data_IF_835753496055
#
_entry.id   IF_835753496055
#
_cell.length_a   1.000
_cell.length_b   1.000
_cell.length_c   1.000
_cell.angle_alpha   90.00
_cell.angle_beta   90.00
_cell.angle_gamma   90.00
#
_symmetry.space_group_name_H-M   'P 1'
#
loop_
_entity.id
_entity.type
_entity.pdbx_description
1 polymer ?
#
# COMPACT_ATOMS: atom_id res chain seq x y z
N UNK A 1 -4.04 -11.37 -22.30
CA UNK A 1 -4.79 -12.17 -21.33
C UNK A 1 -5.90 -11.40 -21.05
N UNK A 2 -7.00 -11.93 -21.00
CA UNK A 2 -8.30 -11.26 -20.58
C UNK A 2 -7.95 -11.57 -18.96
N UNK A 3 -8.48 -10.42 -18.04
CA UNK A 3 -8.43 -10.29 -16.54
C UNK A 3 -9.77 -10.70 -16.45
N UNK A 4 -9.65 -11.73 -16.07
CA UNK A 4 -10.70 -12.46 -14.82
C UNK A 4 -11.33 -11.84 -13.94
N UNK A 5 -12.86 -12.37 -13.75
CA UNK A 5 -14.06 -11.92 -12.52
C UNK A 5 -12.75 -11.96 -11.12
N UNK A 6 -12.37 -13.23 -11.21
CA UNK A 6 -11.28 -13.92 -10.11
C UNK A 6 -10.13 -12.99 -9.24
N UNK A 7 -9.70 -12.69 -10.80
CA UNK A 7 -8.12 -11.78 -10.65
C UNK A 7 -8.57 -10.89 -10.51
N UNK A 8 -9.45 -10.07 -10.78
CA UNK A 8 -10.08 -8.73 -10.26
C UNK A 8 -9.93 -8.31 -8.79
N UNK A 9 -10.64 -9.48 -8.54
CA UNK A 9 -11.62 -9.32 -6.99
C UNK A 9 -10.02 -9.97 -6.15
N UNK A 10 -8.94 -10.62 -6.61
CA UNK A 10 -8.07 -10.98 -5.94
C UNK A 10 -7.12 -9.77 -5.57
N UNK A 11 -6.91 -8.59 -6.80
CA UNK A 11 -6.23 -7.55 -6.89
C UNK A 11 -7.14 -6.00 -5.51
N UNK A 12 -8.14 -6.44 -6.18
CA UNK A 12 -8.61 -5.57 -5.42
C UNK A 12 -8.63 -5.46 -3.44
N UNK A 13 -8.80 -6.79 -3.27
CA UNK A 13 -8.33 -7.47 -1.97
C UNK A 13 -7.12 -7.43 -1.31
N UNK A 14 -5.95 -7.05 -2.64
CA UNK A 14 -4.32 -6.81 -2.27
C UNK A 14 -4.28 -5.48 -2.43
N UNK A 15 -5.39 -4.50 -2.39
CA UNK A 15 -5.36 -3.03 -2.03
C UNK A 15 -4.83 -2.54 -3.56
N UNK A 16 -5.07 -2.93 -4.33
CA UNK A 16 -4.32 -2.52 -5.97
C UNK A 16 -5.65 -1.44 -6.28
N UNK A 17 -4.90 -0.16 -6.52
CA UNK A 17 -6.22 0.29 -7.54
C UNK A 17 -6.18 0.35 -8.55
N UNK A 18 -6.93 1.17 -9.27
CA UNK A 18 -7.50 0.29 -10.66
C UNK A 18 -6.07 1.00 -11.82
N UNK A 19 -5.55 1.97 -11.49
CA UNK A 19 -4.25 1.71 -12.47
C UNK A 19 -2.79 1.18 -12.05
N UNK A 20 -2.69 0.71 -10.65
CA UNK A 20 -2.01 -0.41 -11.30
C UNK A 20 -2.17 -1.64 -11.54
N UNK A 21 -3.69 -2.06 -11.41
CA UNK A 21 -4.09 -3.33 -12.07
C UNK A 21 -4.30 -2.93 -13.97
N UNK A 22 -4.63 -2.17 -14.19
CA UNK A 22 -3.99 -1.51 -15.45
C UNK A 22 -2.52 -1.63 -16.00
N UNK A 23 -1.87 -1.19 -14.99
CA UNK A 23 -0.55 -1.70 -15.95
C UNK A 23 0.01 -2.80 -15.92
N UNK A 24 -0.48 -3.78 -14.94
CA UNK A 24 -0.29 -5.19 -14.80
C UNK A 24 -0.66 -6.01 -16.18
N UNK A 25 -2.14 -5.59 -16.61
CA UNK A 25 -2.22 -5.92 -17.86
C UNK A 25 -2.49 -5.44 -19.55
N UNK A 26 -1.57 -4.26 -19.24
CA UNK A 26 -1.51 -3.52 -20.19
C UNK A 26 -2.91 -2.82 -20.87
N UNK A 27 -3.51 -2.84 -19.37
CA UNK A 27 -4.71 -2.10 -20.09
C UNK A 27 -5.03 -0.62 -19.82
N UNK A 28 -6.00 -0.17 -19.81
CA UNK A 28 -6.85 1.67 -19.97
C UNK A 28 -7.01 0.90 -18.10
N UNK A 29 -7.04 2.53 -17.53
CA UNK A 29 -7.48 2.91 -16.55
C UNK A 29 -9.03 2.80 -16.51
N UNK A 30 -9.92 2.97 -17.87
CA UNK A 30 -11.37 3.23 -17.85
C UNK A 30 -11.60 1.60 -18.68
N UNK A 31 -10.66 0.67 -18.81
CA UNK A 31 -11.22 -0.58 -19.19
C UNK A 31 -11.55 -1.44 -17.56
N UNK A 32 -10.47 -1.28 -16.70
CA UNK A 32 -10.29 -1.78 -15.34
C UNK A 32 -12.34 -1.11 -14.82
N UNK A 33 -12.28 -0.02 -15.22
CA UNK A 33 -13.72 0.82 -14.57
C UNK A 33 -14.50 -0.16 -15.54
N UNK A 34 -14.74 -0.32 -16.31
CA UNK A 34 -15.80 -1.27 -17.33
C UNK A 34 -15.84 -2.43 -16.98
N UNK A 35 -14.92 -3.47 -16.01
CA UNK A 35 -14.72 -4.30 -16.18
C UNK A 35 -15.36 -4.64 -14.46
N UNK A 36 -15.03 -4.07 -13.79
CA UNK A 36 -15.35 -3.93 -11.96
C UNK A 36 -17.06 -3.82 -12.31
N UNK A 37 -17.43 -2.71 -13.38
CA UNK A 37 -19.06 -2.73 -13.62
C UNK A 37 -19.80 -3.69 -13.78
N UNK A 38 -18.81 -4.41 -15.23
CA UNK A 38 -19.06 -5.70 -15.75
C UNK A 38 -19.66 -6.94 -14.86
N UNK A 39 -18.88 -7.17 -13.61
CA UNK A 39 -18.44 -8.08 -13.00
C UNK A 39 -19.67 -7.83 -11.30
N UNK A 40 -19.84 -6.17 -11.67
CA UNK A 40 -20.36 -6.10 -10.38
C UNK A 40 -19.95 -5.96 -8.89
N UNK A 41 -18.72 -5.65 -9.09
CA UNK A 41 -17.64 -5.94 -7.55
C UNK A 41 -18.08 -4.53 -7.45
N UNK A 42 -17.92 -4.41 -5.66
CA UNK A 42 -17.53 -3.08 -5.35
C UNK A 42 -16.51 -2.97 -4.71
N UNK A 43 -15.58 -2.25 -5.15
CA UNK A 43 -14.02 -1.62 -5.08
C UNK A 43 -13.72 -1.63 -3.46
N UNK A 44 -14.82 -0.88 -3.04
CA UNK A 44 -14.48 -0.30 -1.46
C UNK A 44 -14.58 -1.69 -0.61
N UNK A 45 -15.56 -2.28 -0.44
CA UNK A 45 -15.78 -3.23 0.12
C UNK A 45 -14.68 -3.92 -0.11
N UNK A 46 -13.84 -4.56 -1.21
CA UNK A 46 -12.88 -5.40 -1.41
C UNK A 46 -11.76 -4.93 -0.65
N UNK A 47 -11.47 -3.24 -1.24
CA UNK A 47 -10.10 -2.85 -0.32
C UNK A 47 -10.39 -2.31 0.65
N UNK A 48 -11.65 -2.82 1.62
CA UNK A 48 -12.18 -2.60 3.26
C UNK A 48 -11.82 -1.13 3.58
N UNK A 49 -12.04 0.01 2.49
CA UNK A 49 -11.64 1.36 2.72
C UNK A 49 -11.80 2.23 4.04
N UNK A 50 -12.28 1.44 4.99
CA UNK A 50 -12.97 1.70 6.10
C UNK A 50 -11.83 1.46 7.27
N UNK A 51 -10.69 0.46 6.77
CA UNK A 51 -9.59 -0.38 8.13
C UNK A 51 -8.85 0.74 8.00
N UNK A 52 -7.58 0.56 8.91
CA UNK A 52 -6.57 0.65 8.98
C UNK A 52 -5.66 -0.18 8.52
N UNK A 53 -4.86 -0.02 7.54
CA UNK A 53 -3.95 -0.61 7.48
C UNK A 53 -2.25 -0.15 8.45
N UNK A 54 -1.17 -1.27 8.34
CA UNK A 54 -0.28 -1.05 8.50
C UNK A 54 0.65 -1.44 7.42
N UNK A 55 1.61 -0.51 7.00
CA UNK A 55 2.31 -0.99 5.84
C UNK A 55 4.01 -0.95 5.48
N UNK A 56 4.39 -1.44 4.60
CA UNK A 56 6.04 -1.53 4.41
C UNK A 56 6.33 -0.99 3.06
N UNK A 57 7.44 -0.14 3.06
CA UNK A 57 7.74 0.47 1.55
C UNK A 57 9.57 -0.70 1.82
N UNK A 58 9.60 -0.63 0.45
CA UNK A 58 10.91 -1.32 0.31
C UNK A 58 11.66 -1.17 -1.14
N UNK A 59 12.63 -0.99 -1.04
CA UNK A 59 13.41 -0.29 -1.65
C UNK A 59 15.11 -1.27 -1.89
N UNK A 60 15.16 -1.92 -2.93
CA UNK A 60 16.69 -2.59 -3.32
C UNK A 60 16.43 -3.92 -2.06
N UNK A 61 15.07 -3.99 -2.20
CA UNK A 61 14.94 -5.66 -0.85
C UNK A 61 15.29 -5.06 0.38
N UNK A 62 15.47 -3.84 1.03
CA UNK A 62 15.22 -3.31 2.04
C UNK A 62 13.95 -2.66 2.65
N UNK A 63 13.38 -2.61 3.78
CA UNK A 63 12.76 -1.71 4.40
C UNK A 63 13.04 -0.98 4.66
N UNK A 64 12.78 0.31 3.75
CA UNK A 64 13.41 1.58 4.20
C UNK A 64 12.54 2.33 5.30
N UNK A 65 10.97 1.85 5.13
CA UNK A 65 9.88 2.59 5.80
C UNK A 65 9.20 1.70 6.23
N UNK A 66 8.45 2.20 7.41
CA UNK A 66 7.09 1.55 7.98
C UNK A 66 6.09 2.32 7.93
N UNK A 67 4.40 2.46 7.60
CA UNK A 67 3.62 3.47 8.08
C UNK A 67 2.32 2.69 8.51
N UNK A 68 1.75 4.03 9.13
CA UNK A 68 -0.05 3.44 9.50
C UNK A 68 -0.78 4.55 8.57
N UNK A 69 -2.19 3.92 8.35
CA UNK A 69 -3.20 4.78 8.01
C UNK A 69 -4.67 4.20 6.95
N UNK A 70 -4.93 4.87 6.52
CA UNK A 70 -6.45 4.38 5.74
C UNK A 70 -5.33 3.71 4.42
N UNK A 71 -6.17 2.86 3.66
CA UNK A 71 -5.19 2.42 2.74
C UNK A 71 -4.60 2.83 1.70
N UNK A 72 -5.57 4.13 1.03
CA UNK A 72 -4.08 4.69 -0.14
C UNK A 72 -3.26 5.72 0.84
N UNK A 73 -2.68 5.64 1.70
CA UNK A 73 -1.31 6.72 2.72
C UNK A 73 -0.68 6.03 2.14
N UNK A 74 0.04 4.40 2.07
CA UNK A 74 0.91 4.13 1.37
C UNK A 74 1.71 4.51 -0.05
N UNK A 75 0.51 5.13 -0.75
CA UNK A 75 1.01 5.71 -2.05
C UNK A 75 1.21 7.48 -2.06
N UNK A 76 0.49 7.82 -0.63
CA UNK A 76 0.70 9.38 -0.86
C UNK A 76 1.91 9.95 -0.40
N UNK A 77 3.04 10.43 -1.08
CA UNK A 77 4.01 10.90 -1.09
C UNK A 77 4.09 12.18 -0.71
N UNK A 78 3.60 13.29 -0.95
CA UNK A 78 3.08 14.84 -0.64
C UNK A 78 3.28 15.00 1.11
N UNK A 79 2.98 14.06 1.83
CA UNK A 79 2.83 13.71 3.13
C UNK A 79 4.29 13.97 3.79
N UNK A 80 5.11 13.14 3.20
CA UNK A 80 6.64 12.81 3.81
C UNK A 80 7.40 13.63 4.16
N UNK A 81 7.94 13.33 4.79
CA UNK A 81 8.77 14.72 5.68
C UNK A 81 10.23 14.57 5.48
N UNK A 82 10.46 12.94 5.19
CA UNK A 82 11.97 12.40 4.77
C UNK A 82 12.01 12.94 3.01
N UNK A 83 12.95 13.69 2.62
CA UNK A 83 13.14 13.87 1.22
C UNK A 83 13.76 13.02 0.25
N UNK A 84 14.28 12.07 0.86
CA UNK A 84 14.98 10.63 -0.04
C UNK A 84 13.73 10.07 -0.33
N UNK A 85 12.89 9.72 0.99
CA UNK A 85 11.88 8.75 1.22
C UNK A 85 10.35 9.07 -0.22
N UNK A 86 10.42 10.60 -0.39
CA UNK A 86 9.54 11.01 -0.89
C UNK A 86 10.03 11.00 -2.12
N UNK A 87 10.93 10.98 -2.32
CA UNK A 87 11.92 10.92 -4.11
C UNK A 87 11.89 9.72 -4.58
N UNK A 88 12.25 8.83 -3.68
CA UNK A 88 11.99 7.36 -4.34
C UNK A 88 10.36 7.25 -3.97
N UNK A 89 9.18 7.54 -3.73
CA UNK A 89 8.07 7.70 -3.81
C UNK A 89 7.70 8.08 -5.18
N UNK A 90 7.94 9.19 -5.29
CA UNK A 90 7.67 10.17 -6.80
C UNK A 90 8.07 9.34 -7.60
N UNK A 91 9.09 8.72 -7.72
CA UNK A 91 9.76 7.98 -8.94
C UNK A 91 9.83 7.17 -9.23
N UNK A 92 8.50 6.53 -8.21
CA UNK A 92 8.20 4.87 -8.06
C UNK A 92 8.82 3.82 -7.99
N UNK A 93 10.01 3.93 -7.31
CA UNK A 93 10.92 3.27 -7.14
C UNK A 93 11.10 2.62 -5.68
N UNK A 94 9.93 2.81 -5.08
CA UNK A 94 9.55 1.65 -3.55
C UNK A 94 8.51 0.55 -4.13
N UNK A 95 8.47 -0.30 -4.02
CA UNK A 95 7.41 -1.13 -3.65
C UNK A 95 6.83 -1.13 -2.44
N UNK A 96 5.38 -1.30 -2.29
CA UNK A 96 4.59 -1.42 -0.95
C UNK A 96 4.16 -2.55 -0.88
N UNK A 97 4.25 -2.74 0.28
CA UNK A 97 3.45 -4.25 0.95
C UNK A 97 2.51 -3.84 2.58
N UNK A 98 1.23 -4.57 1.97
CA UNK A 98 0.18 -4.28 3.53
C UNK A 98 0.44 -5.94 3.68
N UNK A 99 0.71 -5.18 5.71
CA UNK A 99 1.44 -6.68 6.18
C UNK A 99 0.12 -6.66 7.36
N UNK A 100 -0.71 -5.27 7.85
CA UNK A 100 -1.60 -5.90 8.88
C UNK A 100 -2.69 -4.76 8.52
N UNK A 101 -4.07 -5.31 8.48
CA UNK A 101 -5.20 -4.21 9.18
C UNK A 101 -5.85 -4.37 10.46
N UNK A 102 -6.57 -3.70 10.84
CA UNK A 102 -7.14 -3.48 11.96
C UNK A 102 -8.60 -2.30 12.16
N UNK A 103 -9.16 -2.52 12.93
CA UNK A 103 -10.62 -1.48 12.62
C UNK A 103 -9.95 -0.42 13.09
N UNK A 104 -9.65 0.35 14.13
CA UNK A 104 -8.85 1.39 14.61
C UNK A 104 -7.12 1.49 14.30
N UNK A 105 -7.49 3.21 14.54
CA UNK A 105 -6.01 3.86 14.14
C UNK A 105 -5.21 3.24 15.68
N UNK A 106 -5.29 3.17 16.38
CA UNK A 106 -4.89 3.20 17.55
C UNK A 106 -3.57 1.71 17.71
N UNK A 107 -4.61 0.66 17.07
CA UNK A 107 -4.10 -0.81 16.96
C UNK A 107 -3.06 -0.81 15.95
N UNK A 108 -3.74 -0.42 14.69
CA UNK A 108 -2.52 -0.40 13.47
C UNK A 108 -1.31 0.94 13.87
N UNK A 109 -1.52 1.81 14.78
CA UNK A 109 0.20 2.52 15.62
C UNK A 109 0.70 1.66 16.85
N UNK A 110 0.26 1.05 17.34
CA UNK A 110 0.84 0.24 18.33
C UNK A 110 1.80 -0.77 17.47
N UNK A 111 1.07 -1.32 16.08
CA UNK A 111 1.67 -2.69 15.83
C UNK A 111 2.73 -1.57 14.32
N UNK A 112 2.85 -0.72 13.97
CA UNK A 112 3.47 0.24 13.36
C UNK A 112 4.57 0.31 14.22
N UNK A 113 4.28 0.80 15.63
CA UNK A 113 5.64 0.81 16.55
C UNK A 113 6.69 -0.08 16.88
N UNK A 114 5.83 -1.36 16.99
CA UNK A 114 6.63 -2.56 17.45
C UNK A 114 7.28 -2.99 15.75
N UNK A 115 6.98 -3.42 14.87
CA UNK A 115 7.38 -3.54 13.34
C UNK A 115 8.59 -2.25 13.27
N UNK A 116 8.44 -1.33 13.49
CA UNK A 116 9.32 -0.22 13.37
C UNK A 116 10.83 -0.65 14.16
N UNK A 117 10.57 -0.68 15.55
CA UNK A 117 11.79 -1.61 16.60
C UNK A 117 12.17 -2.50 15.93
N UNK A 118 11.22 -4.00 16.12
CA UNK A 118 12.00 -4.96 15.36
C UNK A 118 12.69 -4.16 13.92
N UNK A 119 12.43 -3.87 13.22
CA UNK A 119 13.47 -3.57 11.81
C UNK A 119 14.82 -2.41 12.14
N UNK A 120 14.35 -1.97 13.00
CA UNK A 120 15.58 -1.32 13.14
C UNK A 120 16.69 -1.77 14.08
N UNK A 121 16.20 -2.72 14.67
CA UNK A 121 17.18 -3.75 15.52
C UNK A 121 18.32 -4.13 14.27
N UNK A 122 17.90 -4.79 13.31
CA UNK A 122 18.40 -5.10 11.78
C UNK A 122 19.05 -4.34 11.30
N UNK A 123 18.98 -2.84 11.79
CA UNK A 123 19.75 -2.02 10.42
C UNK A 123 18.57 -1.26 9.06
N UNK A 124 17.27 -1.90 9.46
CA UNK A 124 16.72 -1.67 8.58
C UNK A 124 15.17 -0.29 9.19
N UNK A 125 14.13 0.30 8.47
CA UNK A 125 13.20 1.32 8.72
C UNK A 125 14.01 2.64 8.90
N UNK A 126 15.37 2.94 7.99
CA UNK A 126 16.31 4.13 7.66
C UNK A 126 15.32 5.41 7.84
N UNK A 127 14.16 5.53 7.17
CA UNK A 127 13.12 6.50 6.77
C UNK A 127 12.72 6.84 8.12
N UNK A 128 11.81 6.00 8.85
CA UNK A 128 11.43 6.15 10.38
C UNK A 128 12.33 6.98 11.12
N UNK A 129 12.01 8.22 11.49
CA UNK A 129 12.52 8.63 12.45
C UNK A 129 12.68 8.11 13.93
N UNK A 130 13.97 8.52 14.62
CA UNK A 130 14.25 8.04 16.03
C UNK A 130 13.40 8.53 16.81
N UNK A 131 12.19 7.43 17.52
CA UNK A 131 11.33 7.96 18.69
C UNK A 131 12.69 7.78 19.82
N UNK A 132 13.40 8.68 19.94
CA UNK A 132 14.08 8.55 21.45
C UNK A 132 13.10 8.20 22.39
#
# INVERSE_FOLDING_TARGET
MLLTKEELEKHLLDKMTNQDIANIYEATFQKIIQLVKKYKLNPDELRKIDKFIVYEHWHDNEIVYVGSGVWYRCRRYTNRRNQGHRKLMEEGRLQYKIVAEFDTEDEARKYEAELIGRYKKIGQAKFNKKRF
#
